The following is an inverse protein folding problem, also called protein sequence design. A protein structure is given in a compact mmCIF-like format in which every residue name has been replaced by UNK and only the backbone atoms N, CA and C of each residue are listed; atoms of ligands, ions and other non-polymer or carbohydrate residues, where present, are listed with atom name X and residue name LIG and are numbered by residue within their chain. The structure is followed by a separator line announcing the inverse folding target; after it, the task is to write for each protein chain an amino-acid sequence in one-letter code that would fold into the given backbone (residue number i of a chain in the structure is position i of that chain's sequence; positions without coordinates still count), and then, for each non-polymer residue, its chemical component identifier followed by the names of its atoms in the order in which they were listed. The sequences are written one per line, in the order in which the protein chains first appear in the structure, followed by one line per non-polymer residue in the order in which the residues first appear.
data_IF_145511791503
#
_entry.id   IF_145511791503
#
_cell.length_a   1.000
_cell.length_b   1.000
_cell.length_c   1.000
_cell.angle_alpha   90.00
_cell.angle_beta   90.00
_cell.angle_gamma   90.00
#
_symmetry.space_group_name_H-M   'P 1'
#
loop_
_entity.id
_entity.type
_entity.pdbx_description
1 polymer ?
#
# COMPACT_ATOMS: atom_id res chain seq x y z
N UNK A 1 29.74 2.65 -3.89
CA UNK A 1 29.58 3.66 -3.89
C UNK A 1 27.72 3.59 -3.76
N UNK A 2 27.24 3.31 -2.82
CA UNK A 2 25.81 3.67 -2.38
C UNK A 2 25.34 5.00 -3.01
N UNK A 3 24.53 4.56 -4.24
CA UNK A 3 24.15 5.97 -4.71
C UNK A 3 22.50 5.92 -3.80
N UNK A 4 22.75 6.49 -2.99
CA UNK A 4 21.17 7.04 -2.18
C UNK A 4 20.75 7.71 -3.32
N UNK A 5 19.25 7.55 -2.92
CA UNK A 5 18.20 7.68 -3.80
C UNK A 5 18.52 9.01 -4.33
N UNK A 6 17.98 9.59 -5.87
CA UNK A 6 18.48 11.11 -5.76
C UNK A 6 16.94 12.04 -5.36
N UNK A 7 16.26 11.59 -4.76
CA UNK A 7 15.64 12.73 -4.00
C UNK A 7 16.30 13.14 -2.29
N UNK A 8 17.19 12.62 -2.21
CA UNK A 8 17.93 12.60 -0.67
C UNK A 8 19.05 13.97 -0.98
N UNK A 9 19.36 14.01 -2.06
CA UNK A 9 20.44 14.93 -2.28
C UNK A 9 20.50 16.82 -1.87
N UNK A 10 19.35 16.69 -1.63
CA UNK A 10 19.11 18.51 -0.61
C UNK A 10 18.77 18.20 0.46
N UNK A 11 19.74 17.83 1.41
CA UNK A 11 19.67 17.42 3.10
C UNK A 11 18.72 18.71 3.77
N UNK A 12 18.40 20.02 2.91
CA UNK A 12 17.96 21.20 3.27
C UNK A 12 16.51 21.28 3.62
N UNK A 13 15.95 20.22 2.72
CA UNK A 13 14.65 20.58 2.39
C UNK A 13 13.80 19.37 3.12
N UNK A 14 12.51 19.88 4.32
CA UNK A 14 11.91 18.69 4.95
C UNK A 14 10.72 18.14 3.70
N UNK A 15 10.67 17.21 3.95
CA UNK A 15 10.22 15.76 3.09
C UNK A 15 8.57 16.37 3.71
N UNK A 16 7.88 16.79 2.68
CA UNK A 16 6.19 17.32 3.24
C UNK A 16 5.42 16.06 3.28
N UNK A 17 4.59 16.50 4.11
CA UNK A 17 4.17 15.42 4.38
C UNK A 17 3.11 14.75 3.31
N UNK A 18 3.09 13.18 2.61
CA UNK A 18 2.31 13.28 1.12
C UNK A 18 0.89 12.63 1.52
N UNK A 19 0.34 13.45 1.35
CA UNK A 19 -1.24 12.99 0.81
C UNK A 19 -1.23 11.51 0.19
N UNK A 20 -0.80 10.58 -0.04
CA UNK A 20 -0.68 9.17 -1.00
C UNK A 20 -0.84 8.37 0.58
N UNK A 21 -0.40 8.95 1.55
CA UNK A 21 0.09 7.91 2.78
C UNK A 21 -1.32 8.04 3.09
N UNK A 22 -2.45 8.66 2.74
CA UNK A 22 -3.66 8.98 3.56
C UNK A 22 -4.76 8.33 3.25
N UNK A 23 -4.33 8.23 2.00
CA UNK A 23 -5.29 7.53 0.65
C UNK A 23 -4.75 5.66 0.59
N UNK A 24 -3.55 5.60 1.10
CA UNK A 24 -3.16 4.35 0.91
C UNK A 24 -3.57 3.84 2.22
N UNK A 25 -3.91 4.18 3.71
CA UNK A 25 -3.62 3.82 4.61
C UNK A 25 -5.33 3.30 4.91
N UNK A 26 -6.23 4.78 4.06
CA UNK A 26 -7.62 4.24 3.79
C UNK A 26 -7.84 3.01 3.19
N UNK A 27 -7.31 3.02 2.20
CA UNK A 27 -7.66 1.82 1.22
C UNK A 27 -7.03 0.66 2.13
N UNK A 28 -5.90 0.53 2.57
CA UNK A 28 -5.61 -0.95 3.99
C UNK A 28 -6.11 -1.08 4.75
N UNK A 29 -7.11 0.04 5.45
CA UNK A 29 -7.98 -0.19 6.74
C UNK A 29 -9.36 -0.91 6.00
N UNK A 30 -9.93 -0.68 4.83
CA UNK A 30 -10.61 -0.79 4.11
C UNK A 30 -10.51 -2.10 3.30
N UNK A 31 -9.40 -2.92 3.63
CA UNK A 31 -8.76 -3.92 3.02
C UNK A 31 -9.32 -5.71 3.42
N UNK A 32 -9.52 -6.38 2.79
CA UNK A 32 -9.59 -7.60 3.43
C UNK A 32 -8.33 -8.49 3.90
N UNK A 33 -8.49 -9.14 4.99
CA UNK A 33 -7.15 -10.01 5.69
C UNK A 33 -6.29 -10.38 4.80
N UNK A 34 -6.87 -10.83 3.75
CA UNK A 34 -6.00 -11.42 2.47
C UNK A 34 -5.31 -10.48 1.73
N UNK A 35 -5.66 -9.26 1.47
CA UNK A 35 -5.41 -8.32 0.69
C UNK A 35 -4.04 -7.96 1.55
N UNK A 36 -4.65 -7.47 3.73
CA UNK A 36 -3.25 -7.13 4.02
C UNK A 36 -2.12 -7.85 3.85
N UNK A 37 -2.60 -9.06 4.06
CA UNK A 37 -1.03 -10.12 4.44
C UNK A 37 -0.30 -9.97 3.05
N UNK A 38 -0.73 -9.94 1.69
CA UNK A 38 0.08 -9.13 0.62
C UNK A 38 0.53 -8.22 0.72
N UNK A 39 -0.20 -7.34 0.79
CA UNK A 39 1.04 -6.01 1.48
C UNK A 39 2.03 -5.84 2.93
N UNK A 40 1.56 -6.73 4.04
CA UNK A 40 2.51 -7.08 5.02
C UNK A 40 4.01 -8.10 4.33
N UNK A 41 3.43 -8.98 3.23
CA UNK A 41 4.40 -9.97 2.90
C UNK A 41 5.30 -8.90 2.13
N UNK A 42 4.74 -7.50 1.46
CA UNK A 42 5.57 -6.68 0.64
C UNK A 42 6.56 -6.00 1.55
N UNK A 43 5.94 -5.51 2.20
CA UNK A 43 6.75 -4.57 3.29
C UNK A 43 7.81 -5.67 4.03
N UNK A 44 7.67 -6.33 4.15
CA UNK A 44 9.07 -7.51 5.05
C UNK A 44 9.95 -7.55 3.48
N UNK A 45 9.76 -7.37 2.51
CA UNK A 45 10.67 -7.89 1.80
C UNK A 45 11.49 -6.17 1.46
N UNK A 46 11.27 -5.21 1.96
CA UNK A 46 11.88 -4.38 2.29
C UNK A 46 13.26 -3.86 3.19
N UNK A 47 14.18 -3.69 2.69
CA UNK A 47 15.27 -2.66 3.17
C UNK A 47 15.44 -1.77 4.04
N UNK A 48 16.17 -1.66 4.74
CA UNK A 48 16.03 -0.48 5.45
C UNK A 48 16.13 0.62 4.75
N UNK A 49 17.11 0.98 3.27
CA UNK A 49 17.33 2.25 2.58
C UNK A 49 15.50 2.23 2.03
N UNK A 50 15.09 1.03 1.93
CA UNK A 50 13.93 1.05 0.70
C UNK A 50 12.91 1.92 2.10
N UNK A 51 13.20 1.64 3.13
CA UNK A 51 11.98 2.11 4.50
C UNK A 51 12.64 3.50 4.30
N UNK A 52 13.50 4.08 4.37
CA UNK A 52 13.71 5.57 4.93
C UNK A 52 13.10 6.63 4.47
N UNK A 53 11.64 6.18 3.32
CA UNK A 53 10.99 7.14 2.96
C UNK A 53 9.24 7.43 3.83
N UNK A 54 9.68 5.84 4.27
CA UNK A 54 8.15 5.77 4.86
C UNK A 54 8.60 6.37 6.65
N UNK A 55 9.66 5.90 6.64
CA UNK A 55 10.26 6.05 8.25
C UNK A 55 10.21 7.77 8.36
N UNK A 56 10.52 8.57 7.44
CA UNK A 56 9.98 9.82 7.28
C UNK A 56 8.80 10.46 7.51
N UNK A 57 7.67 9.49 6.49
CA UNK A 57 6.54 9.75 6.66
C UNK A 57 6.14 9.69 8.26
N UNK A 58 6.10 8.12 8.65
CA UNK A 58 5.44 8.35 10.00
C UNK A 58 6.46 9.16 10.77
N UNK A 59 7.93 9.29 10.93
CA UNK A 59 8.04 10.85 12.05
C UNK A 59 7.01 11.69 11.56
N UNK A 60 6.67 12.56 10.60
CA UNK A 60 6.07 13.74 10.35
C UNK A 60 4.27 13.19 11.00
N UNK A 61 3.65 12.34 11.28
CA UNK A 61 2.72 11.93 11.94
C UNK A 61 2.37 11.55 13.37
N UNK A 62 3.89 11.81 14.03
CA UNK A 62 4.59 12.16 15.46
C UNK A 62 3.77 11.11 16.36
N UNK A 63 4.27 9.65 16.34
CA UNK A 63 3.65 8.47 17.08
C UNK A 63 3.55 8.59 18.27
N UNK A 64 2.86 8.17 19.04
CA UNK A 64 2.76 8.64 20.55
C UNK A 64 4.07 7.36 20.99
N UNK A 65 3.75 8.09 22.77
CA UNK A 65 5.21 7.42 23.29
C UNK A 65 5.25 5.81 22.68
N UNK A 66 4.39 5.40 22.68
CA UNK A 66 4.59 3.96 22.81
C UNK A 66 4.96 3.37 21.35
N UNK A 67 5.28 4.29 20.84
CA UNK A 67 5.55 4.01 19.19
C UNK A 67 4.59 3.77 18.31
N UNK A 68 3.12 3.72 18.40
CA UNK A 68 1.85 3.72 18.16
C UNK A 68 1.36 4.87 17.54
N UNK A 69 1.11 4.58 15.70
CA UNK A 69 -0.06 5.75 15.44
C UNK A 69 -1.54 5.56 15.98
N UNK A 70 -2.26 6.53 16.17
CA UNK A 70 -3.72 6.61 16.23
C UNK A 70 -4.33 7.59 15.05
N UNK A 71 -5.89 7.61 14.99
CA UNK A 71 -7.07 8.59 14.34
C UNK A 71 -6.13 10.12 14.33
N UNK A 72 -5.98 10.41 15.81
CA UNK A 72 -5.62 11.76 16.33
C UNK A 72 -4.09 12.29 15.40
N UNK A 73 -3.35 10.91 15.28
CA UNK A 73 -1.82 11.71 14.70
C UNK A 73 -1.99 12.08 13.60
N UNK A 74 -3.07 10.79 12.77
CA UNK A 74 -3.47 11.72 11.21
C UNK A 74 -4.05 12.78 10.99
N UNK A 75 -4.53 13.17 12.36
CA UNK A 75 -5.57 14.26 12.05
C UNK A 75 -4.61 15.54 12.20
N UNK A 76 -4.12 15.22 13.36
CA UNK A 76 -3.04 16.67 13.85
C UNK A 76 -1.75 16.81 12.97
N UNK A 77 -0.93 15.59 12.37
CA UNK A 77 -0.56 15.74 10.82
C UNK A 77 -1.30 16.79 10.20
N UNK A 78 -2.28 16.39 9.48
CA UNK A 78 -2.93 17.16 8.66
C UNK A 78 -3.14 18.54 8.96
N UNK A 79 -3.85 18.66 9.60
CA UNK A 79 -3.87 20.22 10.65
C UNK A 79 -2.45 21.07 10.09
N UNK A 80 -1.29 20.54 10.76
CA UNK A 80 -0.31 21.10 10.61
C UNK A 80 0.23 21.38 9.36
N UNK A 81 0.35 20.10 8.67
CA UNK A 81 1.23 20.21 7.37
C UNK A 81 -0.04 20.33 5.85
N UNK A 82 -1.04 20.74 6.34
CA UNK A 82 -1.97 20.96 5.18
C UNK A 82 -1.63 22.02 4.55
N UNK A 83 -1.59 21.86 3.24
CA UNK A 83 -1.70 23.46 2.22
C UNK A 83 -2.99 23.70 1.43
N UNK A 84 -2.81 24.75 1.08
CA UNK A 84 -4.25 25.08 0.32
C UNK A 84 -4.91 23.73 -0.61
N UNK A 85 -3.91 23.29 -1.20
CA UNK A 85 -4.05 22.73 -2.41
C UNK A 85 -4.70 21.29 -1.55
N UNK A 86 -4.37 21.08 -0.03
CA UNK A 86 -4.50 19.72 0.46
C UNK A 86 -6.19 19.64 0.76
N UNK A 87 -6.20 21.04 1.71
CA UNK A 87 -8.14 21.31 1.96
C UNK A 87 -8.56 21.45 1.09
N UNK A 88 -8.39 21.57 -0.28
CA UNK A 88 -8.95 21.62 -1.49
C UNK A 88 -9.38 20.01 -1.83
N UNK A 89 -8.56 18.99 -1.76
CA UNK A 89 -8.27 17.97 -2.47
C UNK A 89 -8.60 16.98 -1.88
N UNK A 90 -10.50 17.28 -1.45
CA UNK A 90 -10.88 16.21 -0.47
C UNK A 90 -10.11 15.37 0.53
N UNK A 91 -9.10 15.88 1.27
CA UNK A 91 -8.23 15.18 1.67
C UNK A 91 -8.73 15.27 3.27
N UNK A 92 -10.03 15.83 3.68
CA UNK A 92 -10.42 15.94 5.37
C UNK A 92 -11.91 14.77 4.71
N UNK A 93 -12.13 14.31 3.69
CA UNK A 93 -13.07 13.34 3.52
C UNK A 93 -11.93 12.00 3.78
N UNK A 94 -11.36 11.97 3.36
CA UNK A 94 -10.15 10.66 3.13
C UNK A 94 -10.01 10.81 4.69
N UNK A 95 -9.42 11.56 5.24
CA UNK A 95 -9.42 11.63 6.88
C UNK A 95 -10.55 10.97 8.17
N UNK A 96 -11.59 11.45 7.51
CA UNK A 96 -12.94 11.15 8.18
C UNK A 96 -12.99 9.39 7.79
N UNK A 97 -12.72 8.99 6.53
CA UNK A 97 -13.37 7.52 6.58
C UNK A 97 -12.09 6.78 6.92
N UNK A 98 -10.64 7.53 7.63
CA UNK A 98 -10.29 6.47 8.84
C UNK A 98 -10.53 6.66 9.87
N UNK A 99 -11.49 7.13 10.73
CA UNK A 99 -12.44 7.19 11.86
C UNK A 99 -12.60 5.52 12.71
N UNK A 100 -12.20 4.44 11.75
CA UNK A 100 -12.20 3.50 12.07
C UNK A 100 -10.59 3.14 13.15
N UNK A 101 -9.70 3.39 12.75
CA UNK A 101 -8.48 4.04 13.47
C UNK A 101 -9.07 4.38 14.98
N UNK A 102 -9.71 5.15 15.41
CA UNK A 102 -10.00 5.50 16.46
C UNK A 102 -9.93 4.88 17.48
N UNK A 103 -10.19 3.11 17.38
CA UNK A 103 -10.59 2.70 18.21
C UNK A 103 -8.45 1.53 18.24
N UNK A 104 -8.18 1.63 16.90
CA UNK A 104 -7.04 0.93 16.82
C UNK A 104 -5.90 1.72 17.07
N UNK A 105 -4.57 0.90 17.23
CA UNK A 105 -3.47 2.02 17.03
C UNK A 105 -2.62 0.67 15.82
N UNK A 106 -1.35 1.41 15.14
CA UNK A 106 -0.85 1.53 14.07
C UNK A 106 0.66 1.31 14.81
N UNK A 107 1.01 -0.25 14.55
CA UNK A 107 2.81 0.15 14.70
C UNK A 107 3.73 0.07 13.45
N UNK A 108 4.85 0.79 13.47
CA UNK A 108 5.73 1.35 12.25
C UNK A 108 5.37 0.00 11.30
N UNK A 109 5.23 -1.07 11.68
CA UNK A 109 5.72 -2.31 10.84
C UNK A 109 4.46 -2.16 10.01
N UNK A 110 2.91 -1.86 11.10
CA UNK A 110 1.92 -1.98 10.33
C UNK A 110 1.54 -0.48 9.23
N UNK A 111 2.15 0.31 10.16
CA UNK A 111 1.74 1.45 8.70
C UNK A 111 2.94 1.05 7.75
N UNK A 112 3.95 0.55 7.30
CA UNK A 112 4.97 0.08 6.28
C UNK A 112 4.05 -0.49 5.63
N UNK A 113 2.97 -1.86 6.07
CA UNK A 113 2.18 -2.59 5.50
C UNK A 113 0.93 -1.46 4.53
N UNK A 114 0.39 -0.73 5.63
CA UNK A 114 -0.80 0.13 5.12
C UNK A 114 -0.08 1.34 4.02
N UNK A 115 1.07 1.85 3.82
CA UNK A 115 1.57 3.00 3.34
C UNK A 115 2.44 2.51 2.22
N UNK A 116 3.24 1.32 1.85
CA UNK A 116 3.57 0.96 0.44
C UNK A 116 3.04 1.04 -0.44
N UNK A 117 3.72 1.61 -1.32
CA UNK A 117 2.86 2.27 -2.62
C UNK A 117 3.77 1.04 -3.87
N UNK A 118 2.66 -0.34 -4.26
CA UNK A 118 3.50 -1.05 -5.49
C UNK A 118 3.92 -0.96 -6.47
N UNK A 119 2.98 0.50 -6.72
CA UNK A 119 3.56 1.01 -8.76
C UNK A 119 5.01 1.84 -8.16
N UNK A 120 5.33 2.37 -6.95
CA UNK A 120 6.32 3.06 -6.72
C UNK A 120 7.67 2.09 -7.10
N UNK A 121 7.14 0.94 -5.88
CA UNK A 121 8.36 0.15 -6.00
C UNK A 121 8.54 -0.98 -7.35
N UNK A 122 7.44 -0.78 -7.96
CA UNK A 122 7.71 -0.99 -9.60
C UNK A 122 8.66 -0.33 -10.37
N UNK A 123 8.78 0.52 -9.88
CA UNK A 123 9.38 1.60 -10.86
C UNK A 123 11.30 1.09 -10.22
N UNK A 124 11.57 0.65 -9.11
CA UNK A 124 13.20 0.49 -8.91
C UNK A 124 13.32 -0.69 -9.56
N UNK A 125 14.97 -0.62 -9.85
CA UNK A 125 15.40 -1.66 -10.41
C UNK A 125 15.60 -3.00 -9.60
N UNK A 126 15.46 -2.95 -8.35
CA UNK A 126 15.37 -4.21 -7.56
C UNK A 126 13.73 -4.80 -7.43
N UNK A 127 12.90 -4.37 -8.00
CA UNK A 127 11.62 -4.93 -7.93
C UNK A 127 11.51 -6.86 -8.19
N UNK A 128 12.23 -7.09 -9.41
CA UNK A 128 12.00 -8.29 -9.50
C UNK A 128 12.37 -9.14 -7.91
N UNK A 129 13.44 -9.03 -7.49
CA UNK A 129 13.97 -9.38 -6.46
C UNK A 129 13.18 -9.33 -4.96
N UNK A 130 12.55 -7.71 -4.84
CA UNK A 130 11.67 -7.47 -3.64
C UNK A 130 10.39 -8.45 -3.85
N UNK A 131 9.73 -8.50 -5.02
CA UNK A 131 8.78 -9.20 -5.41
C UNK A 131 8.72 -10.48 -5.45
N UNK A 132 9.81 -11.36 -5.28
CA UNK A 132 10.18 -12.84 -4.96
C UNK A 132 10.50 -12.71 -3.50
N UNK A 133 11.10 -12.19 -2.93
CA UNK A 133 11.55 -12.07 -1.45
C UNK A 133 9.94 -11.87 -0.63
N UNK A 134 9.14 -11.10 -1.23
CA UNK A 134 8.13 -10.61 -0.63
C UNK A 134 6.86 -11.65 -0.88
N UNK A 135 6.98 -12.94 -2.22
CA UNK A 135 6.24 -13.56 -2.49
C UNK A 135 6.49 -14.74 -1.22
N UNK A 136 7.93 -14.87 -1.05
CA UNK A 136 8.15 -15.67 -0.07
C UNK A 136 7.71 -16.10 1.20
N UNK A 137 7.87 -14.85 1.76
CA UNK A 137 6.90 -14.31 3.33
C UNK A 137 5.62 -14.71 2.92
N UNK A 138 4.52 -14.29 1.96
CA UNK A 138 3.41 -14.51 1.50
C UNK A 138 3.07 -16.13 1.55
N UNK A 139 3.94 -16.92 0.72
CA UNK A 139 3.80 -18.12 0.70
C UNK A 139 3.74 -18.65 2.53
N UNK A 140 4.32 -18.16 3.13
CA UNK A 140 4.55 -18.60 4.56
C UNK A 140 3.44 -18.13 5.34
N UNK A 141 2.85 -16.90 5.22
CA UNK A 141 2.15 -16.28 6.30
C UNK A 141 0.53 -15.95 6.15
N UNK A 142 0.35 -16.13 4.25
CA UNK A 142 -0.89 -15.14 3.83
C UNK A 142 -1.05 -15.79 2.62
N UNK A 143 -0.64 -16.64 1.94
CA UNK A 143 -1.33 -17.34 0.59
C UNK A 143 -1.98 -18.86 0.81
N UNK A 144 -3.17 -18.82 1.08
CA UNK A 144 -4.21 -19.52 1.33
C UNK A 144 -4.66 -19.74 0.08
N UNK A 145 -5.63 -21.16 -0.05
CA UNK A 145 -6.38 -21.73 -1.39
C UNK A 145 -7.39 -20.86 -1.48
N UNK A 146 -7.54 -20.31 -2.89
CA UNK A 146 -8.70 -19.12 -3.08
C UNK A 146 -9.04 -19.74 -4.28
N UNK A 147 -10.46 -19.79 -4.54
CA UNK A 147 -11.36 -19.94 -5.92
C UNK A 147 -11.91 -18.74 -6.39
N UNK A 148 -11.82 -19.04 -7.72
CA UNK A 148 -11.92 -18.01 -8.62
C UNK A 148 -12.62 -16.90 -7.94
N UNK A 149 -13.69 -17.12 -7.92
CA UNK A 149 -14.99 -16.37 -7.47
C UNK A 149 -14.49 -15.72 -6.45
N UNK A 150 -13.68 -16.00 -5.41
CA UNK A 150 -12.99 -15.42 -4.13
C UNK A 150 -12.38 -14.51 -4.51
N UNK A 151 -11.59 -14.97 -5.12
CA UNK A 151 -10.41 -13.52 -5.70
C UNK A 151 -10.84 -12.66 -7.00
N UNK A 152 -11.93 -12.53 -8.00
CA UNK A 152 -12.54 -12.14 -8.32
C UNK A 152 -13.26 -10.74 -6.75
N UNK A 153 -13.70 -11.51 -5.97
CA UNK A 153 -14.28 -10.74 -4.83
C UNK A 153 -13.61 -10.15 -3.86
N UNK A 154 -12.12 -10.26 -3.75
CA UNK A 154 -11.00 -10.04 -3.35
C UNK A 154 -10.47 -8.46 -4.15
N UNK A 155 -10.53 -8.83 -5.61
CA UNK A 155 -10.61 -7.50 -6.75
C UNK A 155 -11.79 -6.75 -6.76
N UNK A 156 -13.18 -7.23 -6.65
CA UNK A 156 -13.91 -6.47 -6.64
C UNK A 156 -14.42 -6.33 -8.35
N UNK A 157 -14.58 -7.75 -8.51
CA UNK A 157 -14.35 -7.57 -9.95
C UNK A 157 -15.34 -9.04 -10.38
N UNK A 158 -16.72 -8.52 -11.62
CA UNK A 158 -17.38 -9.21 -12.19
C UNK A 158 -16.73 -11.19 -12.84
N UNK A 159 -18.16 -11.75 -13.17
CA UNK A 159 -17.36 -13.09 -13.83
C UNK A 159 -16.53 -13.30 -14.99
N UNK A 160 -17.02 -12.29 -16.05
CA UNK A 160 -16.04 -11.75 -17.16
C UNK A 160 -14.03 -11.57 -17.12
N UNK A 161 -13.50 -11.33 -15.62
CA UNK A 161 -12.35 -11.34 -15.31
C UNK A 161 -11.99 -12.54 -14.80
N UNK A 162 -13.17 -13.59 -14.98
CA UNK A 162 -12.40 -15.10 -13.80
C UNK A 162 -11.15 -15.99 -15.04
N UNK A 163 -11.33 -15.72 -16.72
CA UNK A 163 -10.51 -15.71 -16.98
C UNK A 163 -8.97 -15.91 -17.12
N UNK A 164 -9.24 -14.32 -16.80
CA UNK A 164 -7.42 -13.82 -16.01
C UNK A 164 -7.51 -14.36 -15.03
N UNK A 165 -8.24 -14.33 -14.65
CA UNK A 165 -7.97 -14.69 -12.80
C UNK A 165 -7.06 -16.21 -12.50
N UNK A 166 -8.07 -17.20 -13.89
CA UNK A 166 -7.31 -18.98 -13.84
C UNK A 166 -5.98 -19.08 -13.75
N UNK A 167 -5.12 -17.48 -14.37
CA UNK A 167 -3.90 -17.92 -14.78
C UNK A 167 -2.94 -17.35 -13.71
N UNK A 168 -3.47 -17.08 -12.25
CA UNK A 168 -2.99 -16.22 -11.00
C UNK A 168 -2.93 -16.97 -10.40
N UNK A 169 -3.66 -18.83 -10.19
CA UNK A 169 -3.87 -19.14 -9.28
C UNK A 169 -3.33 -20.90 -9.80
N UNK A 170 -2.24 -21.26 -9.32
CA UNK A 170 -1.49 -22.48 -9.35
C UNK A 170 -2.59 -23.57 -9.07
N UNK A 171 -2.48 -24.54 -10.39
CA UNK A 171 -3.14 -25.73 -10.44
C UNK A 171 -3.03 -26.71 -9.56
N UNK A 172 -1.73 -26.57 -9.15
CA UNK A 172 -0.87 -27.63 -7.81
C UNK A 172 -1.59 -27.67 -6.42
N UNK A 173 -2.05 -26.61 -6.09
CA UNK A 173 -2.47 -25.96 -4.41
C UNK A 173 -3.55 -25.64 -4.17
N UNK A 174 -4.17 -24.47 -5.14
CA UNK A 174 -5.21 -23.55 -5.57
C UNK A 174 -4.73 -22.36 -4.80
N UNK A 175 -3.13 -21.61 -5.08
CA UNK A 175 -2.98 -20.82 -4.18
C UNK A 175 -2.72 -19.44 -4.71
N UNK A 176 -2.34 -18.94 -4.49
CA UNK A 176 -1.73 -17.66 -5.73
C UNK A 176 -0.30 -17.53 -6.33
N UNK A 177 0.06 -17.89 -7.64
CA UNK A 177 0.86 -17.80 -7.92
C UNK A 177 2.02 -16.68 -7.88
N UNK A 178 3.30 -16.67 -7.98
CA UNK A 178 3.99 -15.55 -8.12
C UNK A 178 3.37 -14.48 -9.04
N UNK A 179 2.89 -14.79 -10.02
CA UNK A 179 2.09 -13.63 -11.02
C UNK A 179 0.97 -13.05 -10.61
N UNK A 180 0.38 -14.36 -9.65
CA UNK A 180 -1.20 -13.74 -9.05
C UNK A 180 -0.51 -12.82 -7.98
N UNK A 181 -0.14 -13.21 -7.15
CA UNK A 181 0.73 -12.01 -6.17
C UNK A 181 1.07 -10.40 -6.42
N UNK A 182 1.66 -10.32 -7.87
CA UNK A 182 1.69 -9.17 -7.89
C UNK A 182 0.87 -8.76 -8.36
N UNK A 183 0.21 -9.44 -9.36
CA UNK A 183 -0.83 -8.65 -10.09
C UNK A 183 -1.98 -8.69 -9.08
N UNK A 184 -1.97 -9.03 -7.73
CA UNK A 184 -3.05 -9.00 -6.81
C UNK A 184 -2.87 -7.56 -5.84
N UNK A 185 -1.39 -7.55 -5.71
CA UNK A 185 -0.87 -6.45 -4.82
C UNK A 185 -1.41 -4.90 -5.66
N UNK A 186 -1.22 -4.63 -7.24
CA UNK A 186 -1.85 -3.80 -7.92
C UNK A 186 -3.27 -3.72 -7.83
N UNK A 187 -3.89 -4.55 -7.52
CA UNK A 187 -5.17 -4.99 -7.45
C UNK A 187 -5.93 -4.34 -8.93
N UNK A 188 -6.79 -4.03 -9.36
CA UNK A 188 -7.33 -3.80 -10.66
C UNK A 188 -7.20 -2.41 -10.73
N UNK A 189 -6.02 -2.27 -10.96
CA UNK A 189 -5.66 -1.02 -12.38
C UNK A 189 -5.87 -1.50 -13.63
N UNK A 190 -7.46 -1.73 -13.86
CA UNK A 190 -7.37 -1.96 -14.72
C UNK A 190 -7.30 0.10 -15.04
N UNK A 191 -6.43 0.49 -16.29
CA UNK A 191 -6.65 1.70 -16.86
C UNK A 191 -7.53 1.74 -17.24
N UNK A 192 -8.45 3.26 -16.46
CA UNK A 192 -9.77 3.70 -16.96
C UNK A 192 -9.01 4.81 -18.24
N UNK A 193 -9.09 3.98 -19.34
CA UNK A 193 -8.88 5.02 -20.37
C UNK A 193 -10.25 5.23 -20.83
N UNK A 194 -10.41 6.69 -19.71
CA UNK A 194 -11.32 7.40 -19.73
C UNK A 194 -11.19 8.06 -21.93
N UNK A 195 -11.63 7.55 -22.00
CA UNK A 195 -12.07 8.24 -23.60
C UNK A 195 -12.87 9.22 -23.23
N UNK A 196 -12.12 10.71 -23.53
CA UNK A 196 -12.37 11.92 -23.48
C UNK A 196 -13.62 11.81 -24.82
N UNK A 197 -14.50 12.07 -23.96
CA UNK A 197 -15.71 12.20 -24.81
C UNK A 197 -15.30 14.10 -24.64
N UNK A 198 -14.62 14.59 -25.50
CA UNK A 198 -15.05 15.85 -26.27
C UNK A 198 -16.37 16.10 -27.26
N UNK A 199 -17.52 16.95 -26.03
CA UNK A 199 -19.06 17.65 -26.43
C UNK A 199 -18.04 19.11 -27.19
#
# INVERSE_FOLDING_TARGET
MLAAHPWLQDDSRPIPLDILIYKLVKSYLNATPFKRAALKALSKALTEDELVYLRAQFGLLEPNRDGSMSFDNFRKALERNATDAMMESRVPDVLNSMESLAYRKMTFEEFCAAAISTHQLEALEGWEQIASTAFEHFEQEGNRVISIEELARELNVGPSAYSLLKDWVRNSDGKLSLLGYTKFLHGVTLRSTNTRHHH
#
